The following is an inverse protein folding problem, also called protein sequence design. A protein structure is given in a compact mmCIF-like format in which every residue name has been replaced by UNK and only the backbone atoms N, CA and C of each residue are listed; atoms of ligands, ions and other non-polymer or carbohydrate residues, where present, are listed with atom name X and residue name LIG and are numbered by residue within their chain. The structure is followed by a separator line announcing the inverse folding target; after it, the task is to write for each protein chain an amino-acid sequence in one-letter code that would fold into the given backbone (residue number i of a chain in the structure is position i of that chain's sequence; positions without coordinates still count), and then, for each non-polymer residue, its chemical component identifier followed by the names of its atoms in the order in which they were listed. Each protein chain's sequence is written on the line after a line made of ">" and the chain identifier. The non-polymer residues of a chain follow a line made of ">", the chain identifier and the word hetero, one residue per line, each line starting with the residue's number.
data_IF_107947095163
#
_entry.id   IF_107947095163
#
_cell.length_a   1.000
_cell.length_b   1.000
_cell.length_c   1.000
_cell.angle_alpha   90.00
_cell.angle_beta   90.00
_cell.angle_gamma   90.00
#
_symmetry.space_group_name_H-M   'P 1'
#
loop_
_entity.id
_entity.type
_entity.pdbx_description
1 polymer ?
#
# COMPACT_ATOMS: atom_id res chain seq x y z
N UNK A 1 60.78 -9.14 -18.09
CA UNK A 1 60.01 -9.39 -19.18
C UNK A 1 58.87 -10.66 -19.49
N UNK A 2 58.81 -11.46 -18.44
CA UNK A 2 58.03 -12.86 -18.43
C UNK A 2 56.58 -12.30 -18.37
N UNK A 3 56.50 -11.20 -16.77
CA UNK A 3 55.38 -11.22 -16.28
C UNK A 3 54.37 -10.62 -17.45
N UNK A 4 54.60 -9.69 -17.87
CA UNK A 4 53.88 -9.09 -19.22
C UNK A 4 52.94 -9.61 -20.24
N UNK A 5 53.88 -10.92 -20.75
CA UNK A 5 53.34 -12.05 -21.26
C UNK A 5 52.51 -12.29 -20.69
N UNK A 6 52.40 -13.15 -19.34
CA UNK A 6 51.31 -14.08 -19.01
C UNK A 6 50.26 -13.51 -18.85
N UNK A 7 51.03 -11.86 -18.58
CA UNK A 7 49.10 -11.02 -18.12
C UNK A 7 48.00 -10.93 -19.61
N UNK A 8 48.74 -10.56 -20.77
CA UNK A 8 48.26 -10.88 -21.98
C UNK A 8 47.68 -12.09 -22.79
N UNK A 9 48.31 -13.08 -22.00
CA UNK A 9 47.76 -14.30 -22.11
C UNK A 9 46.89 -14.78 -21.69
N UNK A 10 46.90 -14.25 -20.65
CA UNK A 10 44.91 -14.29 -19.46
C UNK A 10 44.17 -13.13 -20.22
N UNK A 11 44.10 -12.50 -21.00
CA UNK A 11 42.97 -11.47 -20.93
C UNK A 11 42.90 -11.75 -23.17
N UNK A 12 43.95 -12.85 -23.39
CA UNK A 12 43.00 -13.25 -25.03
C UNK A 12 42.35 -14.46 -24.34
N UNK A 13 42.42 -15.28 -23.11
CA UNK A 13 41.64 -16.48 -22.63
C UNK A 13 40.46 -16.08 -22.25
N UNK A 14 39.83 -15.01 -21.99
CA UNK A 14 38.61 -14.43 -21.82
C UNK A 14 37.58 -14.81 -22.68
N UNK A 15 36.96 -15.97 -23.55
CA UNK A 15 36.45 -16.53 -24.57
C UNK A 15 35.31 -15.26 -24.48
N UNK A 16 34.84 -14.44 -25.03
CA UNK A 16 33.83 -13.58 -25.06
C UNK A 16 32.40 -14.55 -25.13
N UNK A 17 31.26 -13.92 -24.56
CA UNK A 17 30.07 -14.92 -24.61
C UNK A 17 29.68 -14.49 -26.27
N UNK A 18 29.22 -15.11 -26.82
CA UNK A 18 28.59 -15.18 -28.07
C UNK A 18 27.27 -14.56 -28.42
N UNK A 19 27.06 -13.19 -28.92
CA UNK A 19 26.25 -12.45 -29.60
C UNK A 19 24.77 -13.36 -29.48
N UNK A 20 24.54 -14.50 -30.09
CA UNK A 20 23.62 -15.19 -29.99
C UNK A 20 23.09 -16.05 -28.68
N UNK A 21 24.24 -16.24 -27.77
CA UNK A 21 24.22 -16.51 -26.35
C UNK A 21 23.14 -15.88 -25.77
N UNK A 22 23.79 -14.68 -26.10
CA UNK A 22 23.00 -13.20 -24.85
C UNK A 22 21.28 -13.16 -25.81
N UNK A 23 21.18 -13.65 -26.76
CA UNK A 23 20.23 -12.55 -28.08
C UNK A 23 19.14 -14.41 -27.21
N UNK A 24 19.69 -15.41 -27.36
CA UNK A 24 18.39 -16.58 -27.03
C UNK A 24 18.42 -16.82 -25.20
N UNK A 25 18.83 -15.83 -24.34
CA UNK A 25 18.61 -15.30 -22.88
C UNK A 25 17.42 -14.50 -23.21
N UNK A 26 17.82 -13.13 -23.56
CA UNK A 26 16.97 -11.66 -23.38
C UNK A 26 15.69 -12.05 -23.89
N UNK A 27 15.67 -13.06 -25.04
CA UNK A 27 14.06 -13.53 -25.60
C UNK A 27 13.47 -14.72 -24.75
N UNK A 28 14.01 -15.58 -23.74
CA UNK A 28 13.37 -16.15 -23.12
C UNK A 28 13.01 -15.36 -21.65
N UNK A 29 13.42 -14.67 -21.33
CA UNK A 29 13.31 -13.36 -20.21
C UNK A 29 12.69 -12.29 -20.12
N UNK A 30 12.03 -12.24 -21.90
CA UNK A 30 11.16 -11.56 -22.50
C UNK A 30 10.00 -12.08 -22.41
N UNK A 31 9.88 -13.60 -23.06
CA UNK A 31 8.30 -14.18 -22.45
C UNK A 31 8.26 -14.59 -21.17
N UNK A 32 8.96 -14.76 -20.53
CA UNK A 32 8.90 -15.03 -18.86
C UNK A 32 8.06 -13.53 -18.37
N UNK A 33 9.07 -12.24 -18.78
CA UNK A 33 8.21 -10.94 -18.28
C UNK A 33 6.96 -10.66 -18.80
N UNK A 34 6.93 -11.08 -19.87
CA UNK A 34 5.60 -10.66 -20.58
C UNK A 34 4.61 -11.42 -20.07
N UNK A 35 4.52 -12.69 -19.20
CA UNK A 35 3.54 -13.45 -18.60
C UNK A 35 3.20 -12.74 -17.26
N UNK A 36 4.64 -12.81 -16.30
CA UNK A 36 5.42 -12.10 -15.13
C UNK A 36 4.45 -11.00 -14.85
N UNK A 37 5.11 -9.68 -15.45
CA UNK A 37 4.65 -8.79 -14.85
C UNK A 37 2.85 -8.92 -14.86
N UNK A 38 2.36 -9.13 -15.96
CA UNK A 38 0.66 -8.75 -15.60
C UNK A 38 0.00 -9.32 -14.21
N UNK A 39 0.51 -10.79 -13.73
CA UNK A 39 0.23 -11.33 -12.85
C UNK A 39 0.84 -10.89 -11.68
N UNK A 40 1.89 -10.32 -11.46
CA UNK A 40 2.76 -9.41 -10.26
C UNK A 40 1.37 -8.25 -10.03
N UNK A 41 1.33 -7.78 -10.65
CA UNK A 41 0.75 -6.33 -10.98
C UNK A 41 -1.01 -6.64 -10.33
N UNK A 42 -1.63 -7.61 -10.62
CA UNK A 42 -2.45 -8.04 -10.15
C UNK A 42 -2.65 -8.64 -8.63
N UNK A 43 -2.23 -9.38 -8.39
CA UNK A 43 -1.68 -9.69 -7.12
C UNK A 43 -1.01 -8.42 -6.13
N UNK A 44 -0.68 -7.92 -6.54
CA UNK A 44 -0.07 -6.24 -5.63
C UNK A 44 -1.54 -5.82 -5.76
N UNK A 45 -2.58 -5.32 -6.62
CA UNK A 45 -3.66 -4.85 -6.36
C UNK A 45 -4.30 -5.37 -5.69
N UNK A 46 -4.25 -6.90 -5.33
CA UNK A 46 -5.84 -7.25 -4.69
C UNK A 46 -5.17 -7.36 -3.21
N UNK A 47 -3.55 -7.58 -3.16
CA UNK A 47 -3.03 -7.60 -1.80
C UNK A 47 -2.99 -6.09 -1.00
N UNK A 48 -3.25 -5.14 -2.06
CA UNK A 48 -3.37 -3.62 -1.34
C UNK A 48 -4.54 -3.18 -1.16
N UNK A 49 -6.22 -4.25 -1.48
CA UNK A 49 -7.18 -3.94 -2.16
C UNK A 49 -7.42 -5.15 -0.05
N UNK A 50 -7.38 -6.23 0.16
CA UNK A 50 -6.96 -6.84 1.17
C UNK A 50 -6.39 -6.43 2.02
N UNK A 51 -5.26 -5.42 2.09
CA UNK A 51 -4.81 -4.73 2.97
C UNK A 51 -5.79 -3.67 3.39
N UNK A 52 -6.50 -3.06 2.53
CA UNK A 52 -7.78 -1.75 2.73
C UNK A 52 -8.45 -2.20 2.99
N UNK A 53 -9.16 -3.59 3.16
CA UNK A 53 -10.29 -4.12 3.72
C UNK A 53 -9.88 -4.38 4.90
N UNK A 54 -9.15 -4.91 5.39
CA UNK A 54 -8.28 -6.09 6.58
C UNK A 54 -8.01 -4.04 7.91
N UNK A 55 -7.69 -3.14 6.83
CA UNK A 55 -7.44 -2.06 8.09
C UNK A 55 -8.53 -1.54 8.10
N UNK A 56 -10.10 -1.48 7.27
CA UNK A 56 -11.07 -1.05 7.45
C UNK A 56 -11.64 -1.88 8.79
N UNK A 57 -11.96 -3.05 8.40
CA UNK A 57 -12.40 -3.64 10.02
C UNK A 57 -11.80 -3.37 11.17
N UNK A 58 -10.56 -3.10 11.40
CA UNK A 58 -9.86 -2.83 12.58
C UNK A 58 -10.31 -1.49 13.02
N UNK A 59 -10.31 -0.79 12.28
CA UNK A 59 -10.27 0.74 12.22
C UNK A 59 -12.21 0.67 12.83
N UNK A 60 -13.24 -0.05 12.14
CA UNK A 60 -14.60 0.23 12.20
C UNK A 60 -14.63 -0.57 13.60
N UNK A 61 -13.79 -1.70 14.00
CA UNK A 61 -13.45 -2.02 15.56
C UNK A 61 -13.08 -1.25 16.43
N UNK A 62 -11.92 -0.58 15.93
CA UNK A 62 -11.71 0.59 17.26
C UNK A 62 -12.79 1.85 16.98
N UNK A 63 -13.42 2.11 16.22
CA UNK A 63 -14.47 3.22 16.07
C UNK A 63 -15.96 2.75 16.78
N UNK A 64 -16.26 1.61 16.80
CA UNK A 64 -17.09 1.11 17.75
C UNK A 64 -16.87 1.05 19.30
N UNK A 65 -15.53 0.50 19.82
CA UNK A 65 -15.27 0.91 20.84
C UNK A 65 -15.06 1.90 21.69
N UNK A 66 -14.79 3.21 20.31
CA UNK A 66 -14.84 4.56 21.20
C UNK A 66 -16.54 4.75 21.46
N UNK A 67 -17.96 4.26 20.34
CA UNK A 67 -18.45 4.31 20.58
C UNK A 67 -18.67 3.71 21.92
N UNK A 68 -18.88 2.66 22.06
CA UNK A 68 -18.81 1.78 23.58
C UNK A 68 -18.52 2.67 24.84
N UNK A 69 -17.18 3.25 24.80
CA UNK A 69 -16.43 3.79 25.68
C UNK A 69 -16.79 5.40 26.17
N UNK A 70 -17.80 5.39 24.97
CA UNK A 70 -19.11 6.87 25.71
C UNK A 70 -18.09 8.21 24.82
N UNK A 71 -16.84 8.33 24.47
CA UNK A 71 -15.99 8.55 24.16
C UNK A 71 -16.59 9.71 22.84
N UNK A 72 -17.56 10.39 23.13
CA UNK A 72 -17.96 11.48 22.13
C UNK A 72 -17.41 12.94 21.57
N UNK A 73 -16.88 12.33 20.32
CA UNK A 73 -15.79 13.86 20.51
C UNK A 73 -16.44 14.53 19.22
N UNK A 74 -17.77 15.48 19.18
CA UNK A 74 -18.27 16.61 18.35
C UNK A 74 -16.60 17.04 17.82
N UNK A 75 -16.20 16.82 16.78
CA UNK A 75 -15.67 17.59 16.01
C UNK A 75 -15.95 18.81 14.98
N UNK A 76 -16.30 20.28 16.17
CA UNK A 76 -16.58 21.39 15.98
C UNK A 76 -18.77 21.15 15.52
N UNK A 77 -19.11 21.98 16.30
CA UNK A 77 -20.36 22.62 16.48
C UNK A 77 -21.11 23.15 14.97
N UNK A 78 -21.69 22.36 14.34
CA UNK A 78 -22.80 22.16 13.64
C UNK A 78 -24.31 22.08 14.95
N UNK A 79 -24.58 23.55 15.02
CA UNK A 79 -25.25 23.41 16.04
C UNK A 79 -26.35 23.43 15.56
N UNK A 80 -27.21 22.36 14.71
CA UNK A 80 -28.13 22.18 14.45
C UNK A 80 -28.19 20.25 14.29
N UNK A 81 -27.29 19.25 14.66
CA UNK A 81 -27.48 17.86 14.92
C UNK A 81 -26.94 17.51 16.35
N UNK A 82 -28.20 16.66 16.96
CA UNK A 82 -28.05 15.77 18.11
C UNK A 82 -27.38 14.44 17.21
N UNK A 83 -26.45 14.46 16.69
CA UNK A 83 -25.92 13.03 16.76
C UNK A 83 -24.48 12.95 17.26
N UNK A 84 -24.31 12.20 18.13
CA UNK A 84 -23.09 11.87 18.61
C UNK A 84 -21.72 11.78 16.96
N UNK A 85 -20.70 12.38 16.93
CA UNK A 85 -20.15 12.65 16.33
C UNK A 85 -18.99 12.07 16.43
N UNK A 86 -18.12 10.98 15.38
CA UNK A 86 -16.49 10.85 16.00
C UNK A 86 -15.81 11.12 15.31
N UNK A 87 -14.60 11.33 15.64
CA UNK A 87 -13.37 12.42 14.84
C UNK A 87 -12.83 10.84 14.20
N UNK A 88 -12.34 11.31 12.96
CA UNK A 88 -11.82 10.03 11.80
C UNK A 88 -10.45 10.29 11.98
N UNK A 89 -9.68 11.07 12.93
CA UNK A 89 -8.47 11.68 12.98
C UNK A 89 -7.64 10.67 14.18
N UNK A 90 -8.96 10.52 15.24
CA UNK A 90 -8.74 9.84 16.61
C UNK A 90 -8.77 8.02 16.21
N UNK A 91 -9.73 7.50 15.25
CA UNK A 91 -9.74 6.26 14.96
C UNK A 91 -8.46 5.54 14.52
N UNK A 92 -8.26 6.66 13.24
CA UNK A 92 -7.12 6.60 12.27
C UNK A 92 -5.77 6.42 13.49
N UNK A 93 -5.37 7.37 15.15
CA UNK A 93 -4.84 6.54 15.71
C UNK A 93 -4.81 5.66 16.51
N UNK A 94 -5.79 5.57 17.14
CA UNK A 94 -6.31 4.86 18.07
C UNK A 94 -6.24 3.70 17.23
N UNK A 95 -6.56 3.44 16.28
CA UNK A 95 -6.24 2.03 15.00
C UNK A 95 -4.65 1.62 14.72
N UNK A 96 -4.00 2.57 15.19
CA UNK A 96 -2.43 2.55 14.80
C UNK A 96 -2.50 2.00 12.81
N UNK A 97 -3.29 2.32 12.38
CA UNK A 97 -2.84 2.35 10.87
C UNK A 97 -2.75 3.84 10.64
N UNK A 98 -1.57 3.64 10.49
CA UNK A 98 -1.07 4.94 10.27
C UNK A 98 0.13 4.79 9.07
N UNK A 99 -0.39 5.94 7.53
CA UNK A 99 0.09 5.48 6.81
C UNK A 99 1.70 6.62 6.63
N UNK A 100 2.74 6.62 5.46
CA UNK A 100 3.34 7.34 5.02
C UNK A 100 2.84 8.56 5.07
N UNK A 101 2.06 8.44 4.22
CA UNK A 101 1.30 9.91 3.26
C UNK A 101 -0.51 9.51 3.61
N UNK A 102 -0.86 9.93 4.74
CA UNK A 102 -2.23 10.04 4.88
C UNK A 102 -3.06 11.02 5.04
N UNK A 103 -3.64 11.82 4.60
CA UNK A 103 -4.42 12.81 4.90
C UNK A 103 -6.07 12.42 5.43
N UNK A 104 -6.18 13.03 6.70
CA UNK A 104 -7.76 12.98 7.56
C UNK A 104 -8.38 14.43 7.35
N UNK A 105 -9.64 14.03 6.82
CA UNK A 105 -10.57 15.02 6.70
C UNK A 105 -12.21 14.72 7.82
N UNK A 106 -12.39 15.26 8.95
CA UNK A 106 -12.89 15.19 10.21
C UNK A 106 -14.31 15.35 9.48
N UNK A 107 -14.50 16.78 8.37
CA UNK A 107 -16.03 17.36 8.25
C UNK A 107 -16.77 15.85 7.54
N UNK A 108 -15.84 15.50 5.88
CA UNK A 108 -15.92 14.57 5.30
C UNK A 108 -15.83 12.58 6.41
N UNK A 109 -15.36 12.52 7.52
CA UNK A 109 -15.25 11.31 7.87
C UNK A 109 -14.54 10.69 7.04
N UNK A 110 -12.85 11.02 6.50
CA UNK A 110 -12.14 10.33 5.53
C UNK A 110 -11.03 10.51 5.94
N UNK A 111 -11.01 9.02 5.82
CA UNK A 111 -8.94 9.09 5.82
C UNK A 111 -8.44 8.29 4.28
N UNK A 112 -7.67 9.10 3.54
CA UNK A 112 -7.08 8.67 2.49
C UNK A 112 -5.92 8.28 2.57
N UNK A 113 -5.40 7.07 2.47
CA UNK A 113 -3.83 6.76 2.23
C UNK A 113 -3.91 5.23 1.57
N UNK A 114 -2.60 5.09 1.23
CA UNK A 114 -2.05 3.86 0.35
C UNK A 114 -2.85 3.63 -0.77
N UNK A 115 -3.35 4.73 -1.48
CA UNK A 115 -4.13 4.61 -2.77
C UNK A 115 -5.47 3.85 -2.76
N UNK A 116 -5.96 4.26 -1.41
CA UNK A 116 -7.83 3.83 -0.80
C UNK A 116 -7.99 4.85 -0.17
N UNK A 117 -9.36 5.00 0.22
CA UNK A 117 -9.74 5.67 1.22
C UNK A 117 -10.59 4.81 2.02
N UNK A 118 -10.60 5.24 3.31
CA UNK A 118 -11.56 4.85 4.14
C UNK A 118 -12.82 6.08 4.71
N UNK A 119 -13.73 5.59 4.94
CA UNK A 119 -15.25 6.70 4.82
C UNK A 119 -15.42 6.12 6.24
N UNK A 120 -15.84 6.84 7.84
CA UNK A 120 -16.39 6.43 8.58
C UNK A 120 -17.68 6.94 8.53
N UNK A 121 -18.69 6.07 8.85
CA UNK A 121 -20.20 5.98 9.37
C UNK A 121 -20.10 6.51 10.78
N UNK A 122 -20.76 7.90 11.23
CA UNK A 122 -20.55 8.95 12.32
C UNK A 122 -21.33 8.54 13.42
N UNK A 123 -22.41 7.22 12.29
CA UNK A 123 -23.91 6.85 13.74
C UNK A 123 -23.58 5.34 14.03
N UNK A 124 -22.27 4.79 13.44
CA UNK A 124 -22.43 3.17 13.80
C UNK A 124 -21.12 2.76 13.98
N UNK A 125 -20.07 3.67 13.63
CA UNK A 125 -18.81 3.62 13.49
C UNK A 125 -18.26 2.16 12.43
N UNK A 126 -18.77 1.89 11.57
CA UNK A 126 -18.88 1.29 10.46
C UNK A 126 -17.72 2.15 9.27
N UNK A 127 -16.44 1.28 9.12
CA UNK A 127 -15.77 1.85 8.43
C UNK A 127 -15.95 1.37 7.02
N UNK A 128 -15.53 1.81 5.51
CA UNK A 128 -16.02 1.61 4.17
C UNK A 128 -14.52 1.77 3.69
N UNK A 129 -13.74 0.69 3.18
CA UNK A 129 -12.81 0.99 2.21
C UNK A 129 -13.37 1.49 0.42
N UNK A 130 -12.73 2.12 -0.31
CA UNK A 130 -12.54 2.01 -1.62
C UNK A 130 -11.21 2.57 -2.14
N UNK A 131 -10.59 1.31 -2.80
CA UNK A 131 -9.57 1.49 -3.93
C UNK A 131 -9.50 2.57 -4.58
N UNK A 132 -8.43 3.42 -4.84
CA UNK A 132 -8.27 4.27 -5.83
C UNK A 132 -8.41 3.84 -7.27
#
# INVERSE_FOLDING_TARGET
>A
MVLIRKVLKKLQEERGVTLIELLAVIVILGIIAAIGIPAIMNSRSDAETSTGQANAQTMSQTAKRLIFDGETYATAKDASSDATQYDMAEVVTKSGITAASGTVDNAAGTYTADGGTYTINKSDGTVTYAHN
#
